data_IF_090355643195
#
_entry.id   IF_090355643195
#
_cell.length_a   1.000
_cell.length_b   1.000
_cell.length_c   1.000
_cell.angle_alpha   90.00
_cell.angle_beta   90.00
_cell.angle_gamma   90.00
#
_symmetry.space_group_name_H-M   'P 1'
#
loop_
_entity.id
_entity.type
_entity.pdbx_description
1 polymer ?
#
# COMPACT_ATOMS: atom_id res chain seq x y z
N UNK A 1 65.95 35.82 46.28
CA UNK A 1 66.04 34.52 45.31
C UNK A 1 64.40 34.18 45.76
N UNK A 2 62.91 34.36 45.14
CA UNK A 2 61.97 34.35 45.54
C UNK A 2 61.27 33.70 44.36
N UNK A 3 60.43 32.32 44.01
CA UNK A 3 59.98 31.51 43.04
C UNK A 3 58.69 32.12 43.28
N UNK A 4 58.42 32.77 41.40
CA UNK A 4 56.92 33.38 41.27
C UNK A 4 55.91 32.39 40.89
N UNK A 5 55.42 31.74 41.71
CA UNK A 5 54.43 30.33 40.62
C UNK A 5 53.60 30.65 39.47
N UNK A 6 52.79 29.68 38.76
CA UNK A 6 52.13 29.93 38.01
C UNK A 6 50.95 30.42 37.85
N UNK A 7 50.13 31.93 37.18
CA UNK A 7 48.94 31.85 37.70
C UNK A 7 47.99 31.00 36.88
N UNK A 8 47.07 30.97 37.73
CA UNK A 8 45.56 29.60 37.23
C UNK A 8 44.50 30.60 35.90
N UNK A 9 44.75 30.33 35.23
CA UNK A 9 43.73 30.79 34.68
C UNK A 9 42.25 30.36 35.04
N UNK A 10 41.87 31.00 35.49
CA UNK A 10 39.84 31.48 35.29
C UNK A 10 39.29 30.80 33.90
N UNK A 11 39.10 29.60 33.36
CA UNK A 11 38.18 29.19 32.22
C UNK A 11 36.98 30.17 32.69
N UNK A 12 36.28 31.22 32.17
CA UNK A 12 34.91 31.88 31.88
C UNK A 12 34.11 30.96 31.04
N UNK A 13 33.28 30.20 31.76
CA UNK A 13 32.52 29.22 30.88
C UNK A 13 31.80 30.12 30.44
N UNK A 14 31.55 30.49 29.31
CA UNK A 14 30.15 31.15 28.01
C UNK A 14 29.64 30.29 28.00
N UNK A 15 28.34 30.45 28.36
CA UNK A 15 27.35 29.91 28.25
C UNK A 15 26.68 30.64 26.97
N UNK A 16 26.85 30.47 26.22
CA UNK A 16 26.16 30.96 24.82
C UNK A 16 24.62 29.84 24.56
N UNK A 17 24.00 30.66 24.91
CA UNK A 17 22.50 30.28 25.10
C UNK A 17 22.29 30.25 23.17
N UNK A 18 22.20 29.00 22.63
CA UNK A 18 21.77 28.83 21.23
C UNK A 18 20.45 28.39 20.64
N UNK A 19 19.62 29.22 21.57
CA UNK A 19 18.06 28.93 20.86
C UNK A 19 18.53 29.20 19.21
N UNK A 20 18.68 27.90 19.04
CA UNK A 20 18.52 28.14 17.17
C UNK A 20 17.94 26.75 17.09
N UNK A 21 16.89 26.10 16.99
CA UNK A 21 16.38 25.33 15.57
C UNK A 21 16.88 24.52 14.88
N UNK A 22 17.63 23.17 15.37
CA UNK A 22 18.19 22.40 14.91
C UNK A 22 17.68 21.49 15.43
N UNK A 23 16.45 20.79 15.15
CA UNK A 23 16.04 19.82 14.78
C UNK A 23 16.95 18.26 14.28
N UNK A 24 17.64 17.95 15.45
CA UNK A 24 18.49 16.60 14.97
C UNK A 24 17.83 15.65 14.52
N UNK A 25 17.39 15.46 13.56
CA UNK A 25 17.19 13.73 12.97
C UNK A 25 18.35 13.13 13.54
N UNK A 26 17.31 12.63 14.93
CA UNK A 26 18.33 11.40 14.85
C UNK A 26 17.24 10.01 14.17
N UNK A 27 18.16 9.77 12.91
CA UNK A 27 17.61 8.57 11.95
C UNK A 27 17.95 7.72 13.21
N UNK A 28 17.11 7.14 13.28
CA UNK A 28 17.25 5.77 14.20
C UNK A 28 18.09 4.79 12.87
N UNK A 29 19.23 4.34 13.19
CA UNK A 29 20.10 3.18 12.35
C UNK A 29 19.10 2.43 12.54
N UNK A 30 18.45 1.69 13.05
CA UNK A 30 16.88 0.49 13.10
C UNK A 30 16.03 0.77 12.06
N UNK A 31 15.53 1.78 11.47
CA UNK A 31 14.43 2.25 11.01
C UNK A 31 14.43 1.54 9.56
N UNK A 32 13.83 0.79 9.35
CA UNK A 32 13.74 0.54 7.96
C UNK A 32 13.16 0.81 6.66
N UNK A 33 13.49 1.60 6.16
CA UNK A 33 12.18 1.63 5.39
C UNK A 33 11.92 0.78 4.04
N UNK A 34 10.52 0.35 3.79
CA UNK A 34 9.47 -0.49 3.21
C UNK A 34 8.71 0.21 2.00
N UNK A 35 9.11 -0.25 0.74
CA UNK A 35 8.28 0.30 -0.48
C UNK A 35 7.19 -0.50 -0.25
N UNK A 36 5.99 0.12 -0.32
CA UNK A 36 4.72 -0.69 -1.05
C UNK A 36 3.73 -0.03 -1.79
N UNK A 37 3.52 -1.25 -2.75
CA UNK A 37 3.11 -1.14 -4.21
C UNK A 37 1.44 -1.98 -3.44
N UNK A 38 0.76 -1.58 -4.70
CA UNK A 38 -0.75 -2.40 -4.67
C UNK A 38 -1.61 -1.17 -5.83
N UNK A 39 -2.18 -1.70 -6.18
CA UNK A 39 -3.69 -1.52 -7.03
C UNK A 39 -4.63 -0.01 -6.37
N UNK A 40 -5.39 0.70 -6.91
CA UNK A 40 -6.04 1.70 -6.52
C UNK A 40 -7.31 0.68 -5.76
N UNK A 41 -7.27 0.71 -4.57
CA UNK A 41 -8.44 0.26 -3.74
C UNK A 41 -8.16 -1.61 -2.98
N UNK A 42 -6.60 -1.70 -3.32
CA UNK A 42 -6.15 -3.23 -2.82
C UNK A 42 -6.34 -3.40 -1.13
N UNK A 43 -5.72 -2.11 -0.46
CA UNK A 43 -5.61 -2.79 1.08
C UNK A 43 -4.82 -2.16 1.47
N UNK A 44 -3.60 -1.45 0.73
CA UNK A 44 -2.29 -0.88 0.95
C UNK A 44 -2.25 0.04 2.16
N UNK A 45 -2.99 0.83 2.37
CA UNK A 45 -3.59 1.85 3.91
C UNK A 45 -3.59 1.05 4.76
N UNK A 46 -4.23 -0.39 4.70
CA UNK A 46 -4.36 -1.12 5.76
C UNK A 46 -3.29 -1.80 6.34
N UNK A 47 -2.64 -2.13 5.42
CA UNK A 47 -1.05 -3.19 5.44
C UNK A 47 0.32 -2.07 5.96
N UNK A 48 0.38 -0.93 5.35
CA UNK A 48 1.06 0.26 5.77
C UNK A 48 0.49 0.62 7.53
N UNK A 49 -0.60 0.54 7.74
CA UNK A 49 -1.12 0.82 8.69
C UNK A 49 -0.43 -0.09 9.99
N UNK A 50 -0.75 -1.42 9.96
CA UNK A 50 -0.12 -2.39 10.18
C UNK A 50 1.44 -2.79 10.43
N UNK A 51 1.63 -2.50 9.40
CA UNK A 51 3.22 -2.85 9.89
C UNK A 51 3.79 -1.34 10.64
N UNK A 52 3.63 0.05 10.10
CA UNK A 52 3.70 1.19 11.15
C UNK A 52 3.53 0.83 12.40
N UNK A 53 2.49 0.44 12.61
CA UNK A 53 2.18 0.56 14.15
C UNK A 53 2.94 -0.64 15.14
N UNK A 54 3.22 -1.81 14.43
CA UNK A 54 3.91 -2.97 15.23
C UNK A 54 5.31 -2.75 14.80
N UNK A 55 6.28 -2.81 13.90
CA UNK A 55 7.41 -2.74 13.71
C UNK A 55 8.42 -1.34 13.48
N UNK A 56 9.11 -1.20 13.81
CA UNK A 56 9.94 -0.24 13.45
C UNK A 56 11.13 0.07 12.34
N UNK A 57 9.71 0.35 11.29
CA UNK A 57 9.62 1.03 9.97
C UNK A 57 8.48 2.06 9.76
N UNK A 58 9.45 2.73 8.09
CA UNK A 58 8.83 3.60 7.65
C UNK A 58 8.30 3.05 6.39
N UNK A 59 6.81 2.88 5.67
CA UNK A 59 6.48 2.62 4.61
C UNK A 59 6.22 3.52 3.78
N UNK A 60 6.39 3.69 2.55
CA UNK A 60 6.12 4.15 1.48
C UNK A 60 5.60 4.07 0.14
N UNK A 61 4.84 4.45 -0.21
CA UNK A 61 3.79 4.44 -1.67
C UNK A 61 4.31 4.84 -2.69
N UNK A 62 5.19 5.90 -2.90
CA UNK A 62 5.65 7.01 -3.66
C UNK A 62 7.19 6.86 -3.84
N UNK A 63 7.84 5.81 -3.57
CA UNK A 63 9.17 5.63 -3.78
C UNK A 63 9.52 5.27 -5.34
N UNK A 64 9.03 5.13 -6.13
CA UNK A 64 8.90 4.72 -7.30
C UNK A 64 7.86 5.73 -8.33
N UNK A 65 7.74 6.64 -7.70
CA UNK A 65 6.39 8.17 -8.07
C UNK A 65 5.46 7.77 -7.56
N UNK A 66 4.25 7.90 -8.42
CA UNK A 66 2.97 7.73 -7.98
C UNK A 66 2.73 6.16 -7.80
N UNK A 67 1.81 6.34 -6.63
CA UNK A 67 1.79 5.15 -6.05
C UNK A 67 0.83 4.12 -6.61
N UNK A 68 -0.03 4.96 -7.50
CA UNK A 68 -1.12 3.95 -8.33
C UNK A 68 -0.39 3.97 -9.81
N UNK A 69 1.11 4.21 -10.59
CA UNK A 69 1.40 4.18 -11.08
C UNK A 69 2.83 2.57 -11.09
N UNK A 70 3.11 1.66 -12.65
CA UNK A 70 4.04 1.42 -12.33
C UNK A 70 4.90 1.17 -11.79
N UNK A 71 5.53 0.30 -11.39
CA UNK A 71 7.18 0.28 -10.91
C UNK A 71 7.54 0.53 -12.48
N UNK A 72 8.81 1.36 -12.41
CA UNK A 72 9.40 1.58 -14.10
C UNK A 72 10.35 0.04 -14.10
N UNK A 73 10.97 0.03 -15.39
CA UNK A 73 12.01 -0.80 -15.39
C UNK A 73 13.24 0.25 -15.44
N UNK A 74 14.41 0.02 -14.30
CA UNK A 74 14.89 0.88 -14.06
C UNK A 74 16.64 -0.09 -14.16
N UNK A 75 17.25 0.95 -15.23
CA UNK A 75 18.65 0.35 -15.84
C UNK A 75 19.66 0.58 -14.98
N UNK A 76 20.79 -0.33 -14.66
CA UNK A 76 21.95 0.09 -13.70
C UNK A 76 22.88 1.83 -14.54
N UNK A 77 22.14 1.87 -15.60
CA UNK A 77 22.57 2.99 -16.10
C UNK A 77 22.01 4.17 -15.64
N UNK A 78 20.46 3.95 -15.53
CA UNK A 78 19.42 5.20 -14.99
C UNK A 78 19.73 5.86 -13.89
N UNK A 79 19.72 7.36 -14.18
CA UNK A 79 20.30 8.33 -13.12
C UNK A 79 19.09 8.12 -11.86
N UNK A 80 18.13 7.88 -12.09
CA UNK A 80 16.97 7.14 -11.08
C UNK A 80 17.04 5.98 -10.02
N UNK A 81 18.06 5.31 -10.53
CA UNK A 81 18.48 3.87 -9.62
C UNK A 81 19.57 4.56 -8.36
N UNK A 82 20.25 5.35 -8.25
CA UNK A 82 20.64 5.88 -7.17
C UNK A 82 20.41 6.93 -6.20
N UNK A 83 18.59 7.00 -6.77
CA UNK A 83 18.10 8.10 -5.49
C UNK A 83 16.54 7.43 -5.11
N UNK A 84 16.65 6.05 -5.99
CA UNK A 84 15.14 5.24 -5.58
C UNK A 84 16.21 4.49 -4.53
N UNK A 85 15.64 4.22 -3.14
CA UNK A 85 16.30 3.82 -1.86
C UNK A 85 14.91 3.47 -1.03
N UNK A 86 14.99 2.25 -0.83
CA UNK A 86 13.82 1.35 0.44
C UNK A 86 15.39 -0.20 0.65
N UNK A 87 14.86 -0.49 2.16
CA UNK A 87 15.43 -1.71 2.59
C UNK A 87 14.75 -3.52 2.00
N UNK A 88 13.12 -2.77 2.00
CA UNK A 88 12.76 -4.16 1.28
C UNK A 88 11.18 -4.09 0.63
N UNK A 89 10.73 -4.54 -0.45
CA UNK A 89 9.43 -4.23 -1.12
C UNK A 89 7.88 -5.18 -0.43
N UNK A 90 7.42 -4.72 -0.01
CA UNK A 90 5.63 -5.36 -0.26
C UNK A 90 4.80 -4.99 -1.34
N UNK A 91 3.90 -5.90 -1.48
CA UNK A 91 2.75 -5.52 -2.53
C UNK A 91 1.87 -5.92 -1.82
N UNK A 92 0.64 -5.70 -1.97
CA UNK A 92 -0.67 -6.04 -1.78
C UNK A 92 -1.44 -6.47 -2.39
N UNK A 93 -2.48 -7.58 -3.09
CA UNK A 93 -3.19 -7.70 -4.21
C UNK A 93 -4.74 -7.84 -3.43
N UNK A 94 -5.77 -7.48 -4.25
CA UNK A 94 -7.11 -7.60 -3.68
C UNK A 94 -7.72 -8.91 -4.66
N UNK A 95 -8.78 -9.73 -4.59
CA UNK A 95 -9.49 -10.78 -5.19
C UNK A 95 -9.72 -9.43 -6.71
N UNK A 96 -9.86 -10.29 -7.56
CA UNK A 96 -10.75 -9.18 -8.75
C UNK A 96 -12.12 -8.88 -8.41
N UNK A 97 -12.60 -9.98 -8.05
CA UNK A 97 -14.19 -9.29 -8.25
C UNK A 97 -14.54 -8.15 -6.99
N UNK A 98 -14.07 -8.64 -6.00
CA UNK A 98 -13.83 -7.47 -4.23
C UNK A 98 -12.77 -6.08 -4.98
N UNK A 99 -11.72 -6.25 -6.24
CA UNK A 99 -11.27 -4.99 -6.43
C UNK A 99 -12.25 -4.32 -7.13
N UNK A 100 -12.73 -4.70 -8.63
CA UNK A 100 -13.68 -4.06 -9.40
C UNK A 100 -14.81 -3.45 -8.67
N UNK A 101 -15.55 -3.84 -7.67
CA UNK A 101 -16.63 -3.46 -7.23
C UNK A 101 -15.98 -2.18 -6.10
N UNK A 102 -15.08 -2.24 -5.46
CA UNK A 102 -14.15 -1.42 -4.64
C UNK A 102 -13.60 -0.02 -5.75
N UNK A 103 -13.00 -0.23 -6.53
CA UNK A 103 -12.56 0.71 -7.82
C UNK A 103 -13.80 1.58 -8.23
N UNK A 104 -15.04 0.75 -8.78
CA UNK A 104 -16.07 1.13 -9.84
C UNK A 104 -16.80 2.33 -8.13
N UNK A 105 -16.64 1.54 -6.93
CA UNK A 105 -17.83 2.54 -6.02
C UNK A 105 -16.38 3.54 -5.33
N UNK A 106 -15.06 3.76 -6.00
CA UNK A 106 -13.97 4.72 -5.69
C UNK A 106 -14.18 5.77 -6.77
N UNK A 107 -14.60 5.32 -8.19
CA UNK A 107 -14.83 5.92 -9.14
C UNK A 107 -16.15 7.03 -8.78
N UNK A 108 -16.67 6.32 -8.72
CA UNK A 108 -18.83 6.89 -8.58
C UNK A 108 -19.04 7.83 -7.07
N UNK A 109 -18.04 7.56 -5.81
CA UNK A 109 -18.12 8.66 -4.94
C UNK A 109 -17.13 9.64 -5.52
N UNK A 110 -15.66 9.45 -5.77
CA UNK A 110 -15.04 10.72 -5.90
C UNK A 110 -14.83 11.60 -7.32
N UNK A 111 -15.29 9.96 -8.23
CA UNK A 111 -14.75 10.88 -9.96
C UNK A 111 -13.46 11.22 -9.93
N UNK A 112 -12.34 10.70 -9.14
CA UNK A 112 -11.14 11.40 -8.67
C UNK A 112 -9.88 10.29 -9.95
N UNK A 113 -9.32 10.79 -10.39
CA UNK A 113 -8.24 10.02 -10.21
C UNK A 113 -8.40 8.43 -12.20
N UNK A 114 -10.10 8.66 -12.23
CA UNK A 114 -10.21 7.75 -12.98
C UNK A 114 -11.51 7.86 -13.83
N UNK A 115 -11.18 7.82 -15.31
CA UNK A 115 -12.36 8.08 -15.95
C UNK A 115 -12.87 6.66 -16.64
N UNK A 116 -14.29 6.31 -17.22
CA UNK A 116 -14.94 5.12 -16.89
C UNK A 116 -16.46 5.39 -16.78
N UNK A 117 -17.37 4.33 -17.11
CA UNK A 117 -18.85 4.84 -17.23
C UNK A 117 -19.12 4.44 -15.99
N UNK A 118 -20.18 4.75 -15.61
CA UNK A 118 -21.41 5.35 -14.24
C UNK A 118 -22.03 4.06 -14.23
N UNK A 119 -22.51 3.47 -14.95
CA UNK A 119 -22.82 1.55 -14.95
C UNK A 119 -22.10 0.83 -14.74
N UNK A 120 -21.81 0.19 -13.42
CA UNK A 120 -21.01 -0.94 -13.24
C UNK A 120 -20.61 -1.76 -14.20
N UNK A 121 -22.04 -2.70 -14.90
CA UNK A 121 -21.56 -3.37 -15.75
C UNK A 121 -20.65 -2.78 -17.35
N UNK A 122 -21.25 -1.81 -17.78
CA UNK A 122 -20.79 -0.80 -18.85
C UNK A 122 -18.84 -0.27 -18.24
N UNK A 123 -18.60 -0.39 -17.07
CA UNK A 123 -17.88 0.22 -16.46
C UNK A 123 -16.84 -0.75 -16.31
N UNK A 124 -16.84 -2.26 -16.44
CA UNK A 124 -16.15 -3.64 -15.91
C UNK A 124 -16.04 -3.90 -17.44
N UNK A 125 -16.71 -3.32 -18.66
CA UNK A 125 -16.58 -4.08 -19.91
C UNK A 125 -15.89 -2.91 -20.77
N UNK A 126 -16.05 -1.61 -20.30
CA UNK A 126 -15.35 -0.34 -21.10
C UNK A 126 -13.68 0.07 -20.82
N UNK A 127 -13.35 1.20 -21.33
CA UNK A 127 -12.20 1.16 -21.25
C UNK A 127 -11.39 2.50 -19.75
N UNK A 128 -11.03 2.41 -19.57
CA UNK A 128 -10.61 2.86 -18.43
C UNK A 128 -9.20 3.87 -18.66
N UNK A 129 -9.03 5.45 -17.85
CA UNK A 129 -8.12 5.77 -18.12
C UNK A 129 -7.50 6.22 -16.65
N UNK A 130 -6.84 5.58 -16.28
CA UNK A 130 -6.06 6.36 -14.80
C UNK A 130 -4.70 7.26 -14.47
N UNK A 131 -4.96 8.22 -14.21
CA UNK A 131 -4.52 9.73 -14.00
C UNK A 131 -4.36 9.81 -12.64
N UNK A 132 -3.06 10.64 -12.67
CA UNK A 132 -3.28 11.59 -11.39
C UNK A 132 -3.79 13.00 -10.99
N UNK A 133 -4.86 13.19 -10.38
CA UNK A 133 -5.76 14.44 -10.65
C UNK A 133 -5.18 15.39 -9.94
N UNK A 134 -3.85 15.13 -9.03
CA UNK A 134 -2.94 16.37 -8.33
C UNK A 134 -1.96 17.14 -9.12
N UNK A 135 -1.58 16.48 -10.15
CA UNK A 135 -0.53 16.88 -11.19
C UNK A 135 -1.06 17.44 -12.47
N UNK A 136 -1.48 18.57 -13.18
CA UNK A 136 -1.67 19.47 -14.38
C UNK A 136 -0.85 18.52 -15.64
N UNK A 137 -1.73 18.03 -16.49
CA UNK A 137 -1.15 17.35 -17.53
C UNK A 137 -0.41 16.12 -16.96
N UNK A 138 -1.02 15.45 -16.16
CA UNK A 138 -0.48 13.96 -15.42
C UNK A 138 -0.60 12.91 -16.44
N UNK A 139 0.30 12.15 -16.90
CA UNK A 139 0.02 11.30 -17.70
C UNK A 139 -1.43 9.98 -18.18
N UNK A 140 -1.69 9.84 -18.57
CA UNK A 140 -2.97 9.04 -18.49
C UNK A 140 -2.84 7.38 -18.95
N UNK A 141 -2.89 6.63 -18.05
CA UNK A 141 -2.36 4.81 -18.17
C UNK A 141 -3.85 4.48 -18.65
N UNK A 142 -4.07 3.92 -20.28
CA UNK A 142 -5.27 3.40 -20.32
C UNK A 142 -5.44 2.12 -20.81
N UNK A 143 -6.36 1.60 -20.24
CA UNK A 143 -6.83 -0.19 -19.88
C UNK A 143 -7.75 -0.23 -20.84
N UNK A 144 -7.85 -1.01 -21.64
CA UNK A 144 -9.36 -1.67 -22.36
C UNK A 144 -10.56 -1.99 -21.39
N UNK A 145 -10.12 -2.45 -20.32
CA UNK A 145 -10.88 -3.16 -19.14
C UNK A 145 -10.18 -2.60 -17.76
N UNK A 146 -11.24 -2.54 -16.47
CA UNK A 146 -10.55 -2.57 -15.13
C UNK A 146 -9.96 -3.59 -14.90
N UNK A 147 -10.22 -4.87 -15.72
CA UNK A 147 -9.63 -6.62 -15.67
C UNK A 147 -8.22 -6.18 -16.20
N UNK A 148 -7.50 -5.56 -16.55
CA UNK A 148 -6.85 -5.24 -17.48
C UNK A 148 -5.89 -4.40 -16.43
N UNK A 149 -6.27 -3.57 -16.40
CA UNK A 149 -5.53 -2.81 -15.50
C UNK A 149 -5.45 -3.36 -13.69
N UNK A 150 -6.15 -4.51 -13.26
CA UNK A 150 -5.65 -5.32 -12.49
C UNK A 150 -4.99 -6.30 -12.78
N UNK A 151 -4.46 -6.90 -14.09
CA UNK A 151 -3.79 -7.95 -14.50
C UNK A 151 -2.27 -6.97 -14.79
N UNK A 152 -2.12 -6.02 -15.08
CA UNK A 152 -0.97 -5.32 -15.85
C UNK A 152 -0.79 -4.74 -14.47
N UNK A 153 -0.93 -4.08 -13.86
CA UNK A 153 -0.26 -4.11 -12.27
C UNK A 153 -0.02 -5.19 -11.28
N UNK A 154 -1.07 -5.95 -11.33
CA UNK A 154 -0.22 -7.21 -10.66
C UNK A 154 1.07 -8.17 -11.15
N UNK A 155 1.03 -8.08 -12.34
CA UNK A 155 1.49 -8.77 -13.10
C UNK A 155 3.45 -8.00 -12.84
N UNK A 156 3.59 -6.31 -12.45
CA UNK A 156 4.73 -5.49 -12.94
C UNK A 156 4.61 -5.30 -11.31
N UNK A 157 4.00 -5.75 -9.99
CA UNK A 157 4.79 -6.11 -8.60
C UNK A 157 5.11 -7.75 -8.72
N UNK A 158 4.42 -8.40 -8.95
CA UNK A 158 5.10 -9.48 -8.47
C UNK A 158 5.96 -10.46 -9.40
N UNK A 159 6.46 -9.30 -10.75
CA UNK A 159 8.23 -9.40 -11.50
C UNK A 159 8.87 -8.92 -10.31
N UNK A 160 9.05 -8.17 -9.61
CA UNK A 160 10.13 -7.50 -8.54
C UNK A 160 9.94 -8.59 -7.85
N UNK A 161 11.33 -9.21 -8.01
CA UNK A 161 11.84 -10.31 -6.78
C UNK A 161 12.10 -9.91 -5.48
N UNK A 162 12.21 -8.39 -5.26
CA UNK A 162 12.39 -7.78 -3.88
C UNK A 162 11.10 -7.98 -3.20
N UNK A 163 10.03 -8.15 -4.05
CA UNK A 163 8.81 -7.63 -2.92
C UNK A 163 7.96 -8.84 -2.70
N UNK A 164 7.44 -8.84 -1.86
CA UNK A 164 6.54 -9.85 -1.15
C UNK A 164 5.48 -9.67 -1.41
N UNK A 165 4.58 -10.51 -1.55
CA UNK A 165 3.15 -10.40 -1.70
C UNK A 165 2.35 -10.73 -0.50
N UNK A 166 1.33 -9.86 -0.36
CA UNK A 166 0.50 -10.20 0.68
C UNK A 166 -1.02 -9.99 -0.13
N UNK A 167 -2.31 -11.25 0.28
CA UNK A 167 -3.20 -10.96 -0.31
C UNK A 167 -4.34 -10.61 1.09
N UNK A 168 -4.90 -9.00 0.47
CA UNK A 168 -5.44 -8.69 1.22
C UNK A 168 -6.54 -9.45 2.01
N UNK A 169 -7.06 -10.24 1.32
CA UNK A 169 -8.24 -11.57 2.14
C UNK A 169 -7.81 -12.18 3.36
N UNK A 170 -6.62 -13.00 2.94
CA UNK A 170 -6.14 -13.35 4.29
C UNK A 170 -5.14 -12.11 5.18
N UNK A 171 -5.00 -10.59 4.93
CA UNK A 171 -4.38 -10.00 5.34
C UNK A 171 -5.52 -9.22 7.15
N UNK A 172 -7.08 -9.45 5.84
CA UNK A 172 -8.29 -9.10 7.17
C UNK A 172 -8.63 -10.07 7.76
N UNK A 173 -8.31 -11.32 7.31
CA UNK A 173 -8.85 -12.36 8.26
C UNK A 173 -8.05 -12.91 9.49
N UNK A 174 -6.49 -12.89 9.12
CA UNK A 174 -5.68 -13.08 10.26
C UNK A 174 -4.45 -12.26 10.26
N UNK A 175 -4.82 -10.52 10.67
CA UNK A 175 -3.83 -9.57 10.44
C UNK A 175 -2.86 -9.61 11.38
N UNK A 176 -2.27 -10.30 12.40
CA UNK A 176 -1.01 -10.91 13.22
C UNK A 176 -0.62 -11.87 12.76
N UNK A 177 -0.84 -12.88 11.92
CA UNK A 177 -0.12 -13.50 11.50
C UNK A 177 0.49 -13.11 10.45
N UNK A 178 -0.36 -12.35 9.02
CA UNK A 178 -0.14 -12.27 7.86
C UNK A 178 1.53 -11.25 8.31
N UNK A 179 1.58 -10.16 9.04
CA UNK A 179 2.10 -8.98 9.21
C UNK A 179 3.30 -9.90 9.92
N UNK A 180 2.79 -10.42 10.80
CA UNK A 180 4.43 -11.45 11.46
C UNK A 180 5.44 -12.34 10.10
N UNK A 181 4.61 -12.68 9.57
CA UNK A 181 4.99 -13.68 8.59
C UNK A 181 5.68 -12.60 7.68
N UNK A 182 5.01 -11.58 7.01
CA UNK A 182 6.12 -10.34 6.66
C UNK A 182 6.61 -10.17 6.97
N UNK A 183 6.83 -9.53 8.26
CA UNK A 183 8.35 -9.00 8.79
C UNK A 183 9.04 -10.09 9.40
N UNK A 184 9.02 -11.21 9.41
CA UNK A 184 10.31 -12.40 9.74
C UNK A 184 10.48 -12.51 7.94
N UNK A 185 9.94 -12.37 6.99
CA UNK A 185 11.04 -12.30 5.86
C UNK A 185 11.61 -10.82 5.71
N UNK A 186 11.55 -9.80 6.06
CA UNK A 186 12.31 -8.56 5.65
C UNK A 186 13.18 -8.34 6.59
N UNK A 187 13.46 -9.19 8.22
CA UNK A 187 13.69 -9.36 8.78
C UNK A 187 13.33 -7.73 9.68
N UNK A 188 12.05 -7.85 9.95
CA UNK A 188 11.52 -5.78 10.73
C UNK A 188 11.36 -6.57 12.06
N UNK A 189 11.96 -5.34 12.41
CA UNK A 189 12.02 -5.62 14.26
C UNK A 189 10.71 -4.96 14.51
N UNK A 190 10.15 -5.94 15.83
CA UNK A 190 9.02 -5.71 16.46
C UNK A 190 9.13 -4.30 17.18
N UNK A 191 8.24 -3.37 17.37
CA UNK A 191 8.13 -2.55 18.51
C UNK A 191 7.57 -3.37 19.67
N UNK A 192 8.13 -3.29 20.97
CA UNK A 192 7.37 -3.70 21.95
C UNK A 192 6.37 -3.57 22.09
N UNK A 193 5.50 -4.87 22.77
CA UNK A 193 4.25 -4.28 23.11
C UNK A 193 3.03 -5.07 22.77
N UNK A 194 1.67 -5.52 22.83
CA UNK A 194 1.03 -5.83 22.01
C UNK A 194 0.67 -5.66 20.42
N UNK A 195 0.42 -6.07 19.42
CA UNK A 195 -0.25 -6.78 18.41
C UNK A 195 -1.45 -5.56 18.29
N UNK A 196 -1.11 -4.34 17.42
CA UNK A 196 -2.40 -3.19 17.10
C UNK A 196 -2.70 -3.59 15.81
N UNK A 197 -4.30 -3.69 15.78
CA UNK A 197 -4.93 -3.59 15.08
C UNK A 197 -5.71 -2.87 14.61
N UNK A 198 -6.40 -1.67 13.47
CA UNK A 198 -7.46 -1.29 13.72
C UNK A 198 -8.68 -1.61 13.76
N UNK A 199 -9.62 -0.83 14.19
CA UNK A 199 -11.26 -1.41 14.14
C UNK A 199 -11.72 -0.44 13.49
N UNK A 200 -11.40 0.75 13.12
CA UNK A 200 -12.25 1.41 11.79
C UNK A 200 -11.45 1.75 10.18
N UNK A 201 -12.06 1.92 9.83
CA UNK A 201 -11.84 2.61 8.30
C UNK A 201 -10.37 3.14 8.15
N UNK A 202 -9.10 2.42 8.23
CA UNK A 202 -8.01 3.41 7.97
C UNK A 202 -8.37 5.10 7.25
N UNK A 203 -7.59 5.90 7.49
CA UNK A 203 -7.67 6.95 7.14
C UNK A 203 -6.79 6.85 5.43
N UNK A 204 -6.89 7.89 4.43
CA UNK A 204 -5.86 7.73 3.48
C UNK A 204 -4.89 8.78 3.71
N UNK A 205 -3.91 7.86 3.62
CA UNK A 205 -2.27 8.38 4.20
C UNK A 205 -1.42 8.26 2.63
N UNK A 206 -1.04 9.28 2.86
CA UNK A 206 0.12 10.50 2.32
C UNK A 206 1.57 10.17 3.18
N UNK A 207 2.87 9.73 2.11
CA UNK A 207 3.70 9.29 2.77
C UNK A 207 4.44 10.46 3.39
N UNK A 208 4.27 12.10 3.20
CA UNK A 208 4.45 12.94 4.72
C UNK A 208 3.75 13.31 5.78
N UNK A 209 3.16 12.34 6.60
CA UNK A 209 2.62 12.34 7.51
C UNK A 209 3.14 11.15 8.69
N UNK A 210 3.92 11.69 9.58
CA UNK A 210 4.54 11.05 10.45
C UNK A 210 3.15 10.73 11.82
N UNK A 211 2.78 9.53 11.72
CA UNK A 211 2.20 9.10 13.05
C UNK A 211 1.98 8.09 13.81
N UNK A 212 2.34 8.42 14.70
CA UNK A 212 2.76 7.37 16.08
C UNK A 212 1.89 6.61 16.48
N UNK A 213 0.58 7.56 16.24
CA UNK A 213 -0.35 6.57 17.52
C UNK A 213 -1.69 5.58 16.83
N UNK A 214 -2.48 4.69 17.34
CA UNK A 214 -3.41 4.07 16.57
C UNK A 214 -4.73 5.13 16.25
N UNK A 215 -5.37 5.79 16.91
CA UNK A 215 -6.30 6.88 16.63
C UNK A 215 -5.81 7.67 15.26
N UNK A 216 -4.08 8.10 14.95
CA UNK A 216 -4.07 8.89 13.89
C UNK A 216 -4.33 7.74 12.84
N UNK A 217 -4.45 7.12 12.57
CA UNK A 217 -4.13 5.80 11.32
C UNK A 217 -5.86 5.67 11.04
N UNK A 218 -6.89 6.18 12.42
CA UNK A 218 -8.45 5.62 11.92
C UNK A 218 -9.14 6.60 11.37
N UNK A 219 -9.90 6.84 10.74
CA UNK A 219 -11.21 7.01 10.56
C UNK A 219 -12.19 7.38 11.60
N UNK A 220 -13.31 8.05 11.58
CA UNK A 220 -14.48 8.02 12.29
C UNK A 220 -15.34 7.23 11.32
N UNK A 221 -15.50 6.27 10.37
CA UNK A 221 -16.11 5.15 9.92
C UNK A 221 -15.97 3.98 10.29
N UNK A 222 -16.96 3.22 10.79
CA UNK A 222 -16.80 1.36 11.01
C UNK A 222 -16.31 0.99 9.68
N UNK A 223 -15.40 0.12 10.11
CA UNK A 223 -15.04 -0.96 9.01
C UNK A 223 -15.49 -2.61 9.04
N UNK A 224 -16.38 -2.50 7.99
CA UNK A 224 -17.37 -3.96 8.26
C UNK A 224 -16.17 -4.91 7.05
N UNK A 225 -15.59 -5.52 8.16
CA UNK A 225 -14.96 -6.54 7.88
C UNK A 225 -15.44 -8.04 6.98
N UNK A 226 -16.90 -8.11 7.07
CA UNK A 226 -17.30 -9.51 6.61
C UNK A 226 -18.09 -8.80 5.00
N UNK A 227 -18.21 -7.66 5.04
CA UNK A 227 -18.64 -7.87 3.45
C UNK A 227 -17.56 -8.08 2.61
N UNK A 228 -16.27 -8.48 3.31
CA UNK A 228 -15.27 -9.06 2.11
C UNK A 228 -15.56 -10.80 2.08
N UNK A 229 -15.46 -11.20 3.93
CA UNK A 229 -15.20 -12.65 4.17
C UNK A 229 -16.84 -13.66 3.54
N UNK A 230 -17.48 -12.50 3.43
CA UNK A 230 -19.08 -13.19 3.07
C UNK A 230 -19.47 -12.40 1.73
N UNK A 231 -18.38 -11.98 0.72
CA UNK A 231 -18.24 -12.27 -0.83
C UNK A 231 -19.43 -11.29 -1.34
N UNK A 232 -20.10 -9.70 -0.28
CA UNK A 232 -21.18 -9.38 -0.10
C UNK A 232 -21.32 -8.78 -1.95
N UNK A 233 -19.60 -8.46 -2.25
CA UNK A 233 -19.45 -7.59 -3.58
C UNK A 233 -19.96 -8.16 -4.37
N UNK A 234 -20.20 -9.97 -4.39
CA UNK A 234 -20.67 -10.66 -6.07
C UNK A 234 -21.85 -10.07 -5.87
N UNK A 235 -22.93 -9.54 -5.03
CA UNK A 235 -24.22 -9.17 -5.75
C UNK A 235 -24.26 -8.13 -6.42
N UNK A 236 -23.14 -7.07 -6.98
CA UNK A 236 -23.32 -6.11 -7.76
C UNK A 236 -22.74 -7.11 -9.36
N UNK A 237 -22.66 -7.86 -9.84
CA UNK A 237 -22.50 -8.63 -10.75
C UNK A 237 -23.70 -9.44 -11.49
N UNK A 238 -23.94 -9.20 -12.65
CA UNK A 238 -24.54 -10.35 -13.04
C UNK A 238 -24.17 -11.21 -13.82
N UNK A 239 -24.32 -12.38 -14.62
CA UNK A 239 -23.72 -13.80 -15.17
C UNK A 239 -22.84 -12.95 -16.09
N UNK A 240 -23.29 -11.91 -17.05
CA UNK A 240 -22.60 -11.70 -18.56
C UNK A 240 -21.26 -11.04 -17.75
N UNK A 241 -21.87 -10.12 -16.75
CA UNK A 241 -20.41 -9.15 -15.63
C UNK A 241 -19.08 -10.41 -15.44
N UNK A 242 -19.95 -11.86 -14.60
CA UNK A 242 -19.07 -12.92 -14.48
C UNK A 242 -18.03 -13.17 -15.48
N UNK A 243 -18.65 -14.00 -16.71
CA UNK A 243 -18.16 -14.22 -17.50
C UNK A 243 -17.18 -13.76 -18.37
N UNK A 244 -17.45 -11.75 -18.64
CA UNK A 244 -16.64 -11.18 -18.57
C UNK A 244 -15.52 -10.79 -18.53
N UNK A 245 -15.63 -11.09 -16.76
CA UNK A 245 -14.17 -11.13 -15.87
C UNK A 245 -13.28 -12.53 -16.04
N UNK A 246 -14.01 -13.38 -16.18
CA UNK A 246 -13.30 -14.37 -16.00
C UNK A 246 -12.62 -14.73 -17.60
N UNK A 247 -13.28 -14.09 -18.78
CA UNK A 247 -12.82 -14.20 -19.82
C UNK A 247 -11.64 -13.44 -20.17
N UNK A 248 -11.32 -12.25 -19.48
CA UNK A 248 -10.45 -11.28 -19.81
C UNK A 248 -9.21 -11.32 -18.22
N UNK A 249 -9.32 -12.25 -17.24
CA UNK A 249 -8.61 -12.41 -16.31
C UNK A 249 -7.15 -13.21 -16.51
N UNK A 250 -6.75 -12.62 -16.18
CA UNK A 250 -4.95 -14.49 -16.73
C UNK A 250 -5.07 -15.06 -15.30
N UNK A 251 -5.28 -16.45 -15.99
CA UNK A 251 -5.63 -16.73 -15.32
C UNK A 251 -3.81 -18.03 -14.38
N UNK A 252 -3.12 -17.35 -15.41
CA UNK A 252 -1.41 -17.62 -14.87
C UNK A 252 -1.22 -16.78 -13.58
N UNK A 253 -1.87 -15.56 -13.78
CA UNK A 253 -1.32 -14.18 -12.32
C UNK A 253 -2.37 -14.84 -11.21
N UNK A 254 -3.42 -15.27 -11.63
CA UNK A 254 -4.84 -15.67 -10.46
C UNK A 254 -4.06 -16.90 -10.02
N UNK A 255 -3.66 -17.68 -10.36
CA UNK A 255 -2.95 -19.01 -9.60
C UNK A 255 -1.91 -18.59 -8.77
N UNK A 256 -0.65 -17.75 -9.34
CA UNK A 256 0.62 -17.17 -8.97
C UNK A 256 -0.12 -16.44 -7.10
N UNK A 257 -0.53 -15.69 -7.76
CA UNK A 257 -1.32 -15.02 -6.37
C UNK A 257 -2.28 -15.69 -5.89
N UNK A 258 -2.56 -16.71 -5.94
CA UNK A 258 -3.15 -17.94 -4.97
C UNK A 258 -4.76 -17.54 -4.73
N UNK A 259 -5.61 -17.22 -5.66
CA UNK A 259 -6.84 -16.96 -6.01
C UNK A 259 -7.44 -17.84 -6.93
N UNK A 260 -7.17 -18.93 -7.44
CA UNK A 260 -7.83 -20.04 -8.01
C UNK A 260 -9.12 -20.27 -7.18
N UNK A 261 -8.40 -21.17 -6.16
CA UNK A 261 -9.76 -21.43 -5.44
C UNK A 261 -10.80 -20.84 -5.14
N UNK A 262 -10.31 -19.33 -4.34
CA UNK A 262 -11.43 -18.97 -4.32
C UNK A 262 -12.54 -18.10 -5.57
N UNK A 263 -11.56 -17.62 -6.16
CA UNK A 263 -12.88 -17.64 -7.99
C UNK A 263 -13.44 -18.60 -8.54
N UNK A 264 -12.99 -20.01 -7.81
CA UNK A 264 -13.54 -21.10 -8.62
C UNK A 264 -15.46 -21.18 -7.12
N UNK A 265 -14.86 -20.62 -6.26
CA UNK A 265 -16.16 -21.05 -5.38
C UNK A 265 -17.04 -19.80 -5.28
N UNK A 266 -16.55 -19.06 -6.10
CA UNK A 266 -17.25 -17.16 -6.23
C UNK A 266 -18.32 -17.65 -7.24
N UNK A 267 -17.28 -18.24 -8.49
CA UNK A 267 -18.62 -18.63 -9.90
C UNK A 267 -19.26 -19.80 -10.20
N UNK A 268 -18.56 -20.89 -9.35
CA UNK A 268 -19.30 -22.03 -9.80
C UNK A 268 -20.95 -21.77 -8.87
N UNK A 269 -21.78 -22.13 -10.70
CA UNK A 269 -23.03 -21.73 -10.26
C UNK A 269 -23.70 -22.26 -8.80
N UNK A 270 -24.66 -21.81 -8.02
CA UNK A 270 -25.59 -22.60 -7.41
C UNK A 270 -26.41 -23.19 -8.55
N UNK A 271 -26.23 -24.63 -8.82
CA UNK A 271 -27.82 -24.96 -9.19
C UNK A 271 -28.28 -25.41 -8.44
N UNK A 272 -29.37 -24.56 -8.30
CA UNK A 272 -30.25 -24.75 -7.28
C UNK A 272 -31.15 -24.85 -8.63
N UNK A 273 -31.34 -26.46 -8.27
CA UNK A 273 -32.54 -27.10 -8.83
C UNK A 273 -33.81 -26.44 -8.57
#
# INVERSE_FOLDING_TARGET
MAKKGPKKNKIKTIRKSLKNGFYKFFIDRNQQTIALAGCLRSGTNYAKTLLELNFKCTVKNDIFGWKHGLIPIITPYSPIQKKIKFDHGVFVTKNPFSFLVSLFNYFDEFKLNIKGEEKFSDFISSRIIIFDSTQDNSPELRFSNPIELWNVMNWNYLSCQQFIHINYEDLLDNPQKIILDTAHKIDAIQKKGEFKNPSKKVKRLNDGQDLHKLKQYESKNSFNKNEYMTHQYMSSFNQSDIDFVLKNIDDELVNKLGYSQLLSSLTQRKQTT
#
